data_IF_161079535988
#
_entry.id   IF_161079535988
#
_cell.length_a   1.000
_cell.length_b   1.000
_cell.length_c   1.000
_cell.angle_alpha   90.00
_cell.angle_beta   90.00
_cell.angle_gamma   90.00
#
_symmetry.space_group_name_H-M   'P 1'
#
loop_
_entity.id
_entity.type
_entity.pdbx_description
1 polymer ?
#
# COMPACT_ATOMS: atom_id res chain seq x y z
N UNK A 1 26.45 -25.03 30.35
CA UNK A 1 25.19 -25.46 29.99
C UNK A 1 24.11 -25.78 31.11
N UNK A 2 23.14 -25.44 31.52
CA UNK A 2 22.66 -25.20 32.77
C UNK A 2 21.11 -26.11 32.73
N UNK A 3 21.11 -27.41 32.98
CA UNK A 3 19.93 -28.26 33.84
C UNK A 3 18.89 -28.00 34.00
N UNK A 4 17.76 -27.69 34.08
CA UNK A 4 16.98 -27.27 35.19
C UNK A 4 16.47 -28.75 35.51
N UNK A 5 16.94 -28.63 36.80
CA UNK A 5 16.29 -29.43 38.49
C UNK A 5 15.26 -30.34 38.08
N UNK A 6 15.33 -31.84 38.01
CA UNK A 6 13.91 -32.54 37.44
C UNK A 6 12.94 -32.08 38.40
N UNK A 7 12.47 -31.95 39.56
CA UNK A 7 11.68 -31.33 40.26
C UNK A 7 10.32 -30.59 39.80
N UNK A 8 11.52 -29.37 39.05
CA UNK A 8 11.24 -28.24 38.89
C UNK A 8 10.52 -28.81 37.23
N UNK A 9 11.32 -29.12 36.59
CA UNK A 9 10.75 -29.94 35.42
C UNK A 9 9.43 -30.90 35.60
N UNK A 10 8.90 -31.16 36.50
CA UNK A 10 8.05 -32.60 36.71
C UNK A 10 6.74 -31.17 36.85
N UNK A 11 7.25 -30.48 37.97
CA UNK A 11 5.99 -29.44 38.27
C UNK A 11 5.85 -28.37 36.51
N UNK A 12 6.83 -28.02 35.81
CA UNK A 12 6.53 -27.61 34.80
C UNK A 12 5.52 -28.24 33.93
N UNK A 13 5.79 -29.84 33.66
CA UNK A 13 5.25 -31.19 32.92
C UNK A 13 3.73 -31.02 33.53
N UNK A 14 3.44 -30.81 34.64
CA UNK A 14 2.33 -30.88 35.67
C UNK A 14 1.34 -29.63 34.89
N UNK A 15 1.95 -28.71 35.07
CA UNK A 15 1.25 -26.93 34.98
C UNK A 15 0.86 -27.41 33.16
N UNK A 16 1.83 -27.40 32.37
CA UNK A 16 1.42 -27.80 30.83
C UNK A 16 0.54 -28.70 30.66
N UNK A 17 0.34 -29.50 31.29
CA UNK A 17 -0.96 -30.77 31.29
C UNK A 17 -2.34 -30.38 31.80
N UNK A 18 -2.28 -29.33 32.78
CA UNK A 18 -3.69 -28.39 33.43
C UNK A 18 -4.06 -27.59 32.39
N UNK A 19 -3.05 -26.68 31.89
CA UNK A 19 -3.46 -25.51 31.27
C UNK A 19 -2.94 -25.53 29.93
N UNK A 20 -3.44 -25.14 28.95
CA UNK A 20 -3.19 -24.55 27.80
C UNK A 20 -3.53 -23.11 27.89
N UNK A 21 -2.43 -22.43 28.55
CA UNK A 21 -1.91 -21.13 28.87
C UNK A 21 -2.49 -20.27 27.12
N UNK A 22 -3.61 -19.36 27.57
CA UNK A 22 -3.83 -18.83 26.32
C UNK A 22 -3.17 -19.14 24.56
N UNK A 23 -3.57 -19.84 24.11
CA UNK A 23 -3.44 -19.87 22.48
C UNK A 23 -4.07 -18.28 22.36
N UNK A 24 -2.70 -17.59 21.86
CA UNK A 24 -3.18 -15.96 21.66
C UNK A 24 -4.65 -16.14 20.07
N UNK A 25 -5.64 -15.82 20.47
CA UNK A 25 -6.41 -15.89 19.69
C UNK A 25 -6.95 -14.56 18.85
N UNK A 26 -6.64 -14.69 17.61
CA UNK A 26 -6.69 -13.08 16.67
C UNK A 26 -7.85 -12.36 17.47
N UNK A 27 -7.39 -11.00 17.42
CA UNK A 27 -8.60 -10.03 18.11
C UNK A 27 -9.79 -9.64 17.23
N UNK A 28 -10.22 -10.74 16.26
CA UNK A 28 -10.92 -10.79 15.28
C UNK A 28 -12.46 -10.27 15.98
N UNK A 29 -13.36 -9.24 15.99
CA UNK A 29 -14.45 -8.60 16.53
C UNK A 29 -14.08 -7.99 18.01
N UNK A 30 -12.93 -8.15 18.69
CA UNK A 30 -12.81 -6.90 19.72
C UNK A 30 -12.31 -5.55 19.41
N UNK A 31 -11.60 -5.74 18.42
CA UNK A 31 -11.06 -4.27 18.11
C UNK A 31 -11.94 -4.37 16.34
N UNK A 32 -12.53 -2.65 16.69
CA UNK A 32 -12.88 -2.45 15.21
C UNK A 32 -12.76 -2.38 14.38
N UNK A 33 -11.74 -2.90 13.65
CA UNK A 33 -10.92 -2.17 11.99
C UNK A 33 -11.78 -1.03 11.91
N UNK A 34 -10.77 -0.30 12.21
CA UNK A 34 -10.97 1.28 11.82
C UNK A 34 -10.40 1.12 10.39
N UNK A 35 -11.77 0.62 9.51
CA UNK A 35 -11.23 1.42 7.96
C UNK A 35 -10.72 2.76 7.53
N UNK A 36 -9.25 2.86 7.64
CA UNK A 36 -8.85 4.26 7.74
C UNK A 36 -9.71 4.69 6.31
N UNK A 37 -9.01 5.98 6.32
CA UNK A 37 -9.59 6.54 5.28
C UNK A 37 -9.38 5.47 3.96
N UNK A 38 -10.76 5.78 2.85
CA UNK A 38 -10.44 4.60 1.60
C UNK A 38 -9.48 5.42 0.37
N UNK A 39 -8.75 6.52 0.82
CA UNK A 39 -7.96 7.73 0.03
C UNK A 39 -6.94 6.64 -0.50
N UNK A 40 -6.43 5.88 0.06
CA UNK A 40 -5.15 5.10 -0.07
C UNK A 40 -5.32 4.01 -0.69
N UNK A 41 -5.45 4.07 -1.88
CA UNK A 41 -5.88 2.99 -2.89
C UNK A 41 -4.52 3.00 -3.80
N UNK A 42 -4.03 1.79 -4.46
CA UNK A 42 -3.22 1.95 -5.61
C UNK A 42 -3.15 2.99 -6.41
N UNK A 43 -4.48 3.01 -6.59
CA UNK A 43 -4.99 4.35 -7.70
C UNK A 43 -4.75 5.67 -7.12
N UNK A 44 -4.83 5.67 -6.51
CA UNK A 44 -4.78 6.67 -6.03
C UNK A 44 -2.92 7.25 -5.55
N UNK A 45 -2.12 6.56 -5.23
CA UNK A 45 -0.87 6.35 -5.28
C UNK A 45 -0.46 6.90 -6.68
N UNK A 46 -0.79 5.71 -7.41
CA UNK A 46 -0.25 6.13 -9.03
C UNK A 46 -0.51 7.47 -9.58
N UNK A 47 -2.15 8.23 -9.50
CA UNK A 47 -2.01 9.10 -9.74
C UNK A 47 -1.78 10.12 -8.44
N UNK A 48 -1.23 10.54 -7.67
CA UNK A 48 -0.48 10.88 -6.99
C UNK A 48 0.66 11.43 -7.28
N UNK A 49 1.73 10.00 -7.60
CA UNK A 49 2.96 10.21 -8.08
C UNK A 49 3.13 10.31 -9.91
N UNK A 50 1.74 10.00 -10.00
CA UNK A 50 2.18 10.80 -12.26
C UNK A 50 1.94 12.22 -11.86
N UNK A 51 0.46 12.93 -10.80
CA UNK A 51 1.01 14.16 -10.79
C UNK A 51 2.10 14.76 -10.36
N UNK A 52 3.03 14.09 -9.84
CA UNK A 52 3.77 14.69 -9.09
C UNK A 52 5.04 14.97 -9.80
N UNK A 53 5.13 14.22 -10.58
CA UNK A 53 6.08 14.07 -11.72
C UNK A 53 5.54 14.99 -12.93
N UNK A 54 5.16 14.92 -12.97
CA UNK A 54 3.98 15.55 -14.46
C UNK A 54 4.28 17.47 -13.87
N UNK A 55 3.76 17.39 -12.84
CA UNK A 55 3.61 19.20 -12.78
C UNK A 55 5.06 19.43 -11.79
N UNK A 56 6.06 18.93 -11.14
CA UNK A 56 7.39 19.01 -11.10
C UNK A 56 8.39 19.11 -11.87
N UNK A 57 8.12 18.82 -13.15
CA UNK A 57 9.16 18.19 -14.26
C UNK A 57 9.88 17.41 -13.82
N UNK A 58 9.81 15.97 -13.56
CA UNK A 58 10.32 15.30 -12.53
C UNK A 58 10.73 14.24 -13.68
N UNK A 59 11.96 13.71 -13.74
CA UNK A 59 12.42 12.69 -14.50
C UNK A 59 11.38 11.25 -14.46
N UNK A 60 10.48 10.69 -15.58
CA UNK A 60 9.80 9.51 -15.30
C UNK A 60 10.97 8.67 -14.55
N UNK A 61 12.18 7.95 -14.62
CA UNK A 61 12.99 7.29 -14.08
C UNK A 61 12.60 7.53 -12.22
N UNK A 62 11.94 8.17 -11.70
CA UNK A 62 11.80 8.80 -10.05
C UNK A 62 11.16 7.75 -9.76
N UNK A 63 10.54 7.08 -10.43
CA UNK A 63 8.92 6.16 -10.06
C UNK A 63 9.84 4.88 -9.53
N UNK A 64 11.07 4.27 -10.34
CA UNK A 64 11.59 2.97 -10.19
C UNK A 64 12.44 3.27 -9.48
N UNK A 65 13.20 4.61 -8.75
CA UNK A 65 14.16 5.08 -8.43
C UNK A 65 14.20 4.14 -6.85
N UNK A 66 14.84 3.53 -6.21
CA UNK A 66 15.10 2.52 -4.70
C UNK A 66 14.64 3.55 -3.86
N UNK A 67 15.46 4.66 -3.71
CA UNK A 67 15.06 5.76 -2.57
C UNK A 67 14.15 6.23 -2.44
N UNK A 68 13.35 6.60 -4.01
CA UNK A 68 11.73 7.11 -3.78
C UNK A 68 10.85 6.02 -3.51
N UNK A 69 10.86 4.68 -3.76
CA UNK A 69 10.06 4.03 -3.28
C UNK A 69 10.13 3.32 -2.03
N UNK A 70 11.63 3.33 -1.35
CA UNK A 70 11.44 3.44 -0.13
C UNK A 70 11.02 4.61 1.10
N UNK A 71 10.90 6.14 0.64
CA UNK A 71 10.20 7.11 1.14
C UNK A 71 8.43 6.43 1.19
N UNK A 72 8.05 6.04 -0.04
CA UNK A 72 6.75 5.81 -0.25
C UNK A 72 6.72 4.16 0.75
N UNK A 73 7.14 3.84 0.83
CA UNK A 73 7.19 2.82 1.98
C UNK A 73 7.09 2.99 3.52
N UNK A 74 7.81 4.01 3.48
CA UNK A 74 8.25 4.84 4.63
C UNK A 74 7.18 5.60 5.39
N UNK A 75 6.24 6.49 4.63
CA UNK A 75 5.27 6.81 4.47
C UNK A 75 4.08 6.32 4.91
N UNK A 76 3.94 4.96 4.10
CA UNK A 76 3.02 3.72 4.07
C UNK A 76 3.70 2.52 4.40
N UNK A 77 3.75 2.17 5.80
CA UNK A 77 4.18 0.77 5.17
C UNK A 77 3.73 -0.57 5.18
N UNK A 78 2.36 -0.20 4.74
CA UNK A 78 1.31 -1.24 4.47
C UNK A 78 1.58 -1.29 3.41
N UNK A 79 2.36 -0.87 2.29
CA UNK A 79 2.18 -0.73 0.71
C UNK A 79 2.81 -1.76 0.44
N UNK A 80 2.98 -2.79 -0.12
CA UNK A 80 3.23 -3.77 -1.09
C UNK A 80 3.77 -3.58 -2.33
N UNK A 81 5.19 -4.64 -2.81
CA UNK A 81 5.75 -4.12 -4.24
C UNK A 81 4.53 -4.12 -4.90
N UNK A 82 3.64 -4.34 -5.13
CA UNK A 82 2.56 -4.54 -6.44
C UNK A 82 2.01 -3.16 -6.31
N UNK A 83 1.66 -2.38 -5.23
CA UNK A 83 1.54 -0.77 -5.04
C UNK A 83 2.39 0.27 -5.44
N UNK A 84 3.62 -0.24 -5.73
CA UNK A 84 4.47 0.55 -6.29
C UNK A 84 4.48 0.93 -7.68
N UNK A 85 4.67 2.43 -7.87
CA UNK A 85 4.58 2.91 -9.12
C UNK A 85 5.54 2.53 -9.28
N UNK A 86 5.82 2.05 -11.17
CA UNK A 86 7.02 1.75 -11.95
C UNK A 86 6.89 2.89 -13.17
N UNK A 87 8.00 2.93 -13.72
CA UNK A 87 8.09 4.26 -14.80
C UNK A 87 6.74 3.47 -16.03
N UNK A 88 6.68 2.41 -15.95
CA UNK A 88 5.31 1.79 -17.47
C UNK A 88 4.27 2.15 -16.42
N UNK A 89 3.95 2.06 -15.68
CA UNK A 89 2.56 2.34 -14.76
C UNK A 89 2.20 3.96 -15.05
N UNK A 90 3.34 4.74 -14.46
CA UNK A 90 3.22 6.03 -14.59
C UNK A 90 3.02 6.78 -16.02
N UNK A 91 4.07 6.33 -16.62
CA UNK A 91 3.59 6.54 -18.14
C UNK A 91 2.57 6.15 -19.28
N UNK A 92 1.90 5.40 -18.93
CA UNK A 92 0.71 4.27 -19.21
C UNK A 92 -0.38 5.09 -18.65
N UNK A 93 -0.30 5.52 -17.10
CA UNK A 93 -1.58 6.23 -16.92
C UNK A 93 -1.44 8.00 -17.28
N UNK A 94 -0.46 8.74 -17.75
CA UNK A 94 -0.07 9.65 -18.01
C UNK A 94 -0.55 9.89 -19.54
N UNK A 95 -0.31 8.97 -20.52
CA UNK A 95 -0.76 8.55 -21.62
C UNK A 95 -2.54 8.66 -21.56
N UNK A 96 -2.62 7.66 -20.71
CA UNK A 96 -4.20 7.51 -20.78
C UNK A 96 -5.08 8.91 -20.47
N UNK A 97 -4.57 9.48 -19.58
CA UNK A 97 -5.13 10.94 -18.67
C UNK A 97 -4.93 11.90 -19.89
N UNK A 98 -3.79 11.96 -20.64
CA UNK A 98 -3.98 13.09 -21.69
C UNK A 98 -4.72 12.90 -22.88
N UNK A 99 -5.09 11.13 -23.37
CA UNK A 99 -5.96 10.67 -24.48
C UNK A 99 -7.36 11.24 -24.26
N UNK A 100 -7.80 10.69 -22.45
CA UNK A 100 -8.93 11.03 -22.41
C UNK A 100 -8.86 12.90 -22.29
N UNK A 101 -8.33 13.55 -21.68
CA UNK A 101 -8.80 14.92 -22.14
C UNK A 101 -8.67 15.42 -23.64
N UNK A 102 -7.80 14.64 -24.20
CA UNK A 102 -8.16 15.12 -26.07
C UNK A 102 -9.63 14.66 -26.21
N UNK A 103 -10.14 13.75 -25.89
CA UNK A 103 -11.26 13.37 -26.30
C UNK A 103 -12.47 13.93 -25.70
N UNK A 104 -12.09 14.47 -24.58
CA UNK A 104 -13.21 15.47 -24.03
C UNK A 104 -13.00 17.15 -25.11
N UNK A 105 -11.98 17.46 -25.21
CA UNK A 105 -11.74 18.67 -25.82
C UNK A 105 -12.10 18.82 -26.75
N UNK A 106 -11.99 17.78 -27.58
CA UNK A 106 -13.14 16.98 -28.81
C UNK A 106 -14.14 17.48 -28.94
N UNK A 107 -15.21 16.46 -28.16
CA UNK A 107 -16.42 17.08 -27.44
C UNK A 107 -16.84 18.03 -27.55
N UNK A 108 -16.22 18.89 -26.46
CA UNK A 108 -16.58 20.47 -26.38
C UNK A 108 -16.20 21.24 -27.53
N UNK A 109 -15.12 21.24 -28.44
CA UNK A 109 -15.08 22.11 -29.85
C UNK A 109 -16.10 21.11 -30.96
N UNK A 110 -16.92 20.07 -31.03
CA UNK A 110 -17.70 19.68 -31.92
C UNK A 110 -19.09 20.33 -31.43
N UNK A 111 -19.35 20.34 -30.32
CA UNK A 111 -20.74 21.30 -29.35
C UNK A 111 -20.52 22.52 -29.61
N UNK A 112 -19.52 23.12 -29.24
CA UNK A 112 -19.71 24.49 -29.87
C UNK A 112 -19.95 25.39 -31.57
N UNK A 113 -19.69 24.17 -32.22
CA UNK A 113 -19.73 24.62 -33.77
C UNK A 113 -21.23 23.93 -34.11
N UNK A 114 -21.87 23.32 -33.36
CA UNK A 114 -23.70 22.97 -33.27
C UNK A 114 -24.33 24.23 -32.83
N UNK A 115 -24.01 25.10 -31.99
CA UNK A 115 -24.80 26.43 -32.09
C UNK A 115 -24.56 27.84 -32.74
#
# INVERSE_FOLDING_TARGET
>A
HWAIPRPIWKEMEALKNGKRLGRQTNLNGIVQKVTGPGEFTRTALQHAVTQFIACDDQSLAVANKATFCNCLVAMRPKTIKADLPTTYNVMSHLHNEFVGWLQQLKADIEVLESI
#
